data_IF_953843962807
#
_entry.id   IF_953843962807
#
_cell.length_a   1.000
_cell.length_b   1.000
_cell.length_c   1.000
_cell.angle_alpha   90.00
_cell.angle_beta   90.00
_cell.angle_gamma   90.00
#
_symmetry.space_group_name_H-M   'P 1'
#
loop_
_entity.id
_entity.type
_entity.pdbx_description
1 polymer ?
#
# COMPACT_ATOMS: atom_id res chain seq x y z
N UNK A 1 -1.71 -50.73 36.09
CA UNK A 1 -0.84 -50.44 37.53
C UNK A 1 0.58 -49.73 36.64
N UNK A 2 0.53 -48.92 37.36
CA UNK A 2 2.20 -47.68 36.70
C UNK A 2 1.54 -46.62 35.82
N UNK A 3 1.34 -46.09 36.11
CA UNK A 3 1.73 -44.28 35.77
C UNK A 3 3.12 -43.88 35.87
N UNK A 4 3.77 -42.98 34.76
CA UNK A 4 4.51 -42.80 34.14
C UNK A 4 4.23 -41.30 34.36
N UNK A 5 5.01 -40.22 34.84
CA UNK A 5 5.09 -39.38 34.94
C UNK A 5 6.35 -38.44 33.86
N UNK A 6 4.97 -37.28 32.79
CA UNK A 6 6.25 -36.78 32.37
C UNK A 6 6.75 -35.54 32.43
N UNK A 7 7.73 -35.39 32.03
CA UNK A 7 8.63 -34.15 32.35
C UNK A 7 8.33 -32.89 31.41
N UNK A 8 7.80 -32.10 32.58
CA UNK A 8 8.16 -31.11 31.71
C UNK A 8 8.90 -30.17 31.43
N UNK A 9 9.33 -29.87 30.12
CA UNK A 9 10.20 -28.99 29.87
C UNK A 9 10.05 -27.73 28.91
N UNK A 10 9.62 -27.07 29.61
CA UNK A 10 9.44 -25.26 29.15
C UNK A 10 10.76 -24.52 29.01
N UNK A 11 11.48 -24.57 27.89
CA UNK A 11 12.62 -23.92 28.11
C UNK A 11 11.82 -22.72 27.27
N UNK A 12 11.62 -21.86 28.12
CA UNK A 12 11.60 -20.19 27.64
C UNK A 12 12.63 -19.65 26.86
N UNK A 13 12.17 -19.78 25.75
CA UNK A 13 13.17 -18.40 24.55
C UNK A 13 12.96 -17.49 25.12
N UNK A 14 13.77 -16.48 25.90
CA UNK A 14 13.43 -15.23 25.99
C UNK A 14 14.28 -14.48 25.21
N UNK A 15 14.19 -14.37 23.99
CA UNK A 15 14.83 -13.36 22.93
C UNK A 15 14.91 -11.58 23.61
N UNK A 16 17.04 -11.84 23.70
CA UNK A 16 16.83 -10.57 23.99
C UNK A 16 16.42 -8.89 23.16
N UNK A 17 15.53 -8.19 23.35
CA UNK A 17 14.94 -7.20 22.26
C UNK A 17 15.00 -6.03 23.98
N UNK A 18 16.73 -5.74 23.91
CA UNK A 18 16.51 -4.77 25.11
C UNK A 18 18.25 -4.33 25.10
N UNK A 19 18.91 -3.31 23.89
CA UNK A 19 19.88 -2.92 24.19
C UNK A 19 20.04 -2.50 22.46
N UNK A 20 19.88 -0.94 22.55
CA UNK A 20 19.80 -0.07 21.25
C UNK A 20 19.14 1.16 21.72
N UNK A 21 18.62 2.24 22.98
CA UNK A 21 18.27 3.23 23.59
C UNK A 21 19.23 3.57 24.41
N UNK A 22 20.59 3.86 24.17
CA UNK A 22 21.21 4.92 25.01
C UNK A 22 22.44 5.17 23.95
N UNK A 23 22.41 5.69 23.28
CA UNK A 23 23.66 6.91 22.66
C UNK A 23 23.19 7.31 21.61
N UNK A 24 22.33 8.44 21.97
CA UNK A 24 21.93 9.78 21.08
C UNK A 24 21.66 11.16 21.32
N UNK A 25 21.70 10.83 22.66
CA UNK A 25 21.96 12.40 23.70
C UNK A 25 23.20 13.33 23.98
N UNK A 26 23.95 13.37 22.90
CA UNK A 26 25.13 13.67 24.10
C UNK A 26 26.33 14.87 22.82
N UNK A 27 25.21 15.61 22.09
CA UNK A 27 26.36 16.52 20.86
C UNK A 27 24.92 17.54 20.80
N UNK A 28 24.54 17.92 21.68
CA UNK A 28 24.12 19.73 21.39
C UNK A 28 24.22 20.29 22.85
N UNK A 29 25.22 20.82 23.23
CA UNK A 29 25.40 21.20 24.55
C UNK A 29 26.81 22.17 24.60
N UNK A 30 26.79 22.82 24.01
CA UNK A 30 28.15 23.57 24.14
C UNK A 30 27.89 24.85 24.36
N UNK A 31 28.84 25.46 25.07
CA UNK A 31 28.24 26.87 26.47
C UNK A 31 28.85 27.87 25.26
N UNK A 32 28.59 29.30 25.33
CA UNK A 32 29.45 30.23 25.55
C UNK A 32 30.39 30.74 24.90
N UNK A 33 29.41 31.84 23.61
CA UNK A 33 30.51 33.12 24.04
C UNK A 33 29.23 34.67 24.13
N UNK A 34 29.49 35.26 24.63
CA UNK A 34 28.99 36.77 25.11
C UNK A 34 29.98 37.59 24.02
N UNK A 35 29.64 38.65 24.47
CA UNK A 35 29.18 40.37 23.35
C UNK A 35 30.48 40.94 23.62
N UNK A 36 31.24 41.46 22.34
CA UNK A 36 31.78 42.78 22.62
C UNK A 36 30.89 43.94 21.26
N UNK A 37 30.53 44.92 21.84
CA UNK A 37 30.21 45.86 21.09
C UNK A 37 31.63 46.97 20.85
N UNK A 38 31.19 47.36 19.50
CA UNK A 38 32.36 48.35 19.12
C UNK A 38 31.58 49.25 18.47
N UNK A 39 30.92 50.47 18.40
CA UNK A 39 30.39 51.46 17.37
C UNK A 39 31.20 51.52 16.56
N UNK A 40 31.01 52.28 15.73
CA UNK A 40 31.18 53.63 14.65
C UNK A 40 30.38 53.70 13.79
N UNK A 41 29.77 54.74 13.16
CA UNK A 41 29.11 55.34 12.39
C UNK A 41 29.42 56.32 11.71
N UNK A 42 29.47 56.76 10.57
CA UNK A 42 28.63 56.49 9.20
C UNK A 42 29.45 56.72 7.71
N UNK A 43 29.02 56.36 6.90
CA UNK A 43 28.81 57.24 5.90
C UNK A 43 28.12 56.39 4.44
N UNK A 44 26.99 56.87 4.22
CA UNK A 44 26.28 56.78 2.04
C UNK A 44 26.44 56.22 1.59
N UNK A 45 25.44 55.68 0.75
CA UNK A 45 24.86 55.54 -0.68
C UNK A 45 24.61 54.18 -1.21
N UNK A 46 23.51 54.34 -1.90
CA UNK A 46 23.32 53.69 -2.80
C UNK A 46 22.35 52.11 -2.53
N UNK A 47 21.28 52.39 -2.92
CA UNK A 47 19.94 51.69 -2.94
C UNK A 47 20.37 50.52 -3.96
N UNK A 48 19.64 49.92 -3.81
CA UNK A 48 19.64 48.49 -4.16
C UNK A 48 18.58 47.69 -3.64
N UNK A 49 17.07 47.26 -4.42
CA UNK A 49 16.22 46.86 -4.31
C UNK A 49 16.37 45.52 -4.50
N UNK A 50 16.76 44.95 -3.83
CA UNK A 50 16.95 43.19 -3.96
C UNK A 50 16.05 42.49 -3.79
N UNK A 51 14.33 42.85 -4.80
CA UNK A 51 13.02 41.65 -4.32
C UNK A 51 14.00 40.24 -3.76
N UNK A 52 13.92 40.06 -2.53
CA UNK A 52 14.01 38.70 -2.44
C UNK A 52 12.84 38.06 -2.71
N UNK A 53 12.49 37.50 -4.13
CA UNK A 53 11.42 36.64 -4.55
C UNK A 53 11.50 35.56 -3.44
N UNK A 54 10.40 35.32 -2.79
CA UNK A 54 9.69 34.29 -2.43
C UNK A 54 9.95 33.12 -3.03
N UNK A 55 10.58 31.91 -2.62
CA UNK A 55 10.57 30.32 -3.53
C UNK A 55 9.02 30.47 -3.39
N UNK A 56 8.03 30.61 -4.60
CA UNK A 56 6.66 30.37 -5.29
C UNK A 56 6.97 28.88 -4.50
N UNK A 57 6.21 28.49 -3.92
CA UNK A 57 5.50 27.19 -3.53
C UNK A 57 4.30 26.51 -4.63
N UNK A 58 5.28 26.47 -5.68
CA UNK A 58 3.95 25.83 -6.70
C UNK A 58 3.37 25.16 -6.09
N UNK A 59 2.24 25.45 -5.66
CA UNK A 59 0.81 24.12 -5.28
C UNK A 59 1.33 22.96 -6.36
N UNK A 60 1.64 22.04 -6.44
CA UNK A 60 1.47 20.89 -7.08
C UNK A 60 0.35 20.29 -7.42
N UNK A 61 -0.38 20.34 -8.10
CA UNK A 61 -2.03 20.40 -8.54
C UNK A 61 -2.22 19.07 -8.32
N UNK A 62 -2.75 18.30 -7.36
CA UNK A 62 -2.85 16.92 -7.22
C UNK A 62 -4.15 16.74 -8.02
N UNK A 63 -4.05 15.65 -8.96
CA UNK A 63 -5.38 14.85 -9.64
C UNK A 63 -6.33 13.65 -9.16
N UNK A 64 -5.90 13.67 -7.89
CA UNK A 64 -6.73 12.79 -7.08
C UNK A 64 -6.40 14.03 -5.67
N UNK A 65 -7.37 14.12 -5.16
CA UNK A 65 -7.58 15.04 -3.59
C UNK A 65 -8.00 13.87 -2.23
N UNK A 66 -8.54 12.65 -3.01
CA UNK A 66 -8.92 11.87 -1.84
C UNK A 66 -9.32 10.36 -2.30
N UNK A 67 -9.22 9.17 -1.60
CA UNK A 67 -9.63 8.30 -1.81
C UNK A 67 -10.55 7.60 -2.18
N UNK A 68 -11.18 7.42 -3.28
CA UNK A 68 -12.93 6.81 -3.55
C UNK A 68 -13.17 5.79 -2.72
N UNK A 69 -14.67 5.40 -2.98
CA UNK A 69 -15.23 4.66 -2.17
C UNK A 69 -15.11 3.44 -2.86
N UNK A 70 -13.80 2.31 -2.51
CA UNK A 70 -13.42 0.63 -2.53
C UNK A 70 -14.56 -0.05 -2.72
N UNK A 71 -15.60 -0.11 -2.05
CA UNK A 71 -16.83 -0.78 -2.56
C UNK A 71 -17.70 -0.88 -3.10
N UNK A 72 -17.46 0.10 -4.12
CA UNK A 72 -18.60 0.93 -5.47
C UNK A 72 -17.69 0.77 -6.21
N UNK A 73 -16.07 0.38 -6.12
CA UNK A 73 -15.33 0.51 -7.78
C UNK A 73 -15.03 -1.14 -8.52
N UNK A 74 -16.06 -2.17 -7.75
CA UNK A 74 -15.82 -2.80 -8.62
C UNK A 74 -17.58 -3.12 -8.82
N UNK A 75 -18.30 -3.61 -10.02
CA UNK A 75 -19.67 -4.21 -10.22
C UNK A 75 -20.03 -5.25 -9.41
N UNK A 76 -20.93 -5.18 -8.72
CA UNK A 76 -21.89 -6.49 -8.12
C UNK A 76 -21.48 -7.59 -8.97
N UNK A 77 -21.76 -7.39 -9.90
CA UNK A 77 -21.37 -9.02 -11.46
C UNK A 77 -20.19 -9.44 -11.13
N UNK A 78 -19.62 -8.15 -10.94
CA UNK A 78 -18.05 -8.89 -11.35
C UNK A 78 -17.37 -9.46 -9.81
N UNK A 79 -18.34 -9.09 -8.59
CA UNK A 79 -17.82 -9.18 -7.28
C UNK A 79 -18.68 -10.80 -7.12
N UNK A 80 -19.91 -11.21 -7.82
CA UNK A 80 -20.44 -12.74 -7.64
C UNK A 80 -19.65 -13.63 -8.73
N UNK A 81 -19.21 -13.11 -9.97
CA UNK A 81 -17.55 -13.79 -10.66
C UNK A 81 -16.86 -14.40 -9.78
N UNK A 82 -15.91 -13.74 -8.99
CA UNK A 82 -14.68 -13.98 -9.29
C UNK A 82 -14.60 -14.61 -7.69
N UNK A 83 -15.94 -13.99 -6.99
CA UNK A 83 -15.92 -14.34 -5.38
C UNK A 83 -17.44 -14.59 -5.11
N UNK A 84 -18.12 -15.77 -5.67
CA UNK A 84 -19.21 -16.52 -5.45
C UNK A 84 -19.51 -16.91 -3.88
N UNK A 85 -20.24 -16.45 -3.56
CA UNK A 85 -21.23 -15.99 -2.27
C UNK A 85 -20.28 -14.95 -1.47
N UNK A 86 -20.26 -14.02 -1.35
CA UNK A 86 -19.56 -12.80 -1.18
C UNK A 86 -20.95 -11.85 -0.88
N UNK A 87 -21.32 -11.24 0.06
CA UNK A 87 -21.69 -10.42 0.07
C UNK A 87 -21.67 -8.91 -0.72
N UNK A 88 -22.63 -8.70 -2.05
CA UNK A 88 -21.44 -7.81 -3.50
C UNK A 88 -20.95 -6.44 -2.64
N UNK A 89 -22.00 -5.80 -1.70
CA UNK A 89 -21.56 -4.78 -0.63
C UNK A 89 -19.88 -4.71 -0.34
N UNK A 90 -19.60 -5.94 -0.31
CA UNK A 90 -18.20 -5.63 0.66
C UNK A 90 -17.83 -5.10 1.83
N UNK A 91 -16.82 -5.45 2.30
CA UNK A 91 -17.01 -4.52 3.88
C UNK A 91 -15.39 -3.42 3.86
N UNK A 92 -15.44 -2.13 3.86
CA UNK A 92 -14.20 -1.11 4.18
C UNK A 92 -13.46 -1.79 5.27
N UNK A 93 -12.39 -1.83 5.27
CA UNK A 93 -11.29 -1.95 5.97
C UNK A 93 -11.17 -1.09 6.61
N UNK A 94 -11.31 -0.45 7.93
CA UNK A 94 -10.75 1.00 8.66
C UNK A 94 -9.33 1.27 8.16
N UNK A 95 -8.79 2.61 7.88
CA UNK A 95 -7.40 2.68 7.76
C UNK A 95 -7.78 4.16 8.67
N UNK A 96 -6.56 4.62 9.01
CA UNK A 96 -5.79 5.61 10.01
C UNK A 96 -5.79 6.70 9.12
N UNK A 97 -5.88 6.85 8.01
CA UNK A 97 -6.06 7.71 7.27
C UNK A 97 -7.22 7.07 5.95
N UNK A 98 -8.46 8.23 6.07
CA UNK A 98 -9.83 7.35 4.97
C UNK A 98 -9.42 8.27 3.68
N UNK A 99 -8.93 9.73 4.03
CA UNK A 99 -8.65 10.50 2.56
C UNK A 99 -8.21 10.01 1.93
N UNK A 100 -6.54 9.21 1.95
CA UNK A 100 -5.65 9.23 1.26
C UNK A 100 -5.50 8.03 1.21
N UNK A 101 -6.02 6.70 2.02
CA UNK A 101 -6.02 5.21 1.84
C UNK A 101 -7.42 4.51 2.34
N UNK A 102 -7.77 3.77 1.19
CA UNK A 102 -9.22 2.72 1.65
C UNK A 102 -8.88 1.76 0.90
N UNK A 103 -9.31 0.56 1.62
CA UNK A 103 -9.73 -0.82 0.96
C UNK A 103 -10.70 -1.62 1.21
N UNK A 104 -11.31 -2.17 0.43
CA UNK A 104 -12.76 -2.71 0.18
C UNK A 104 -12.04 -4.34 -0.29
N UNK A 105 -12.75 -5.26 1.02
CA UNK A 105 -12.31 -6.45 0.83
C UNK A 105 -14.14 -7.37 0.63
N UNK A 106 -13.62 -8.68 -0.35
CA UNK A 106 -15.06 -9.48 -0.54
C UNK A 106 -14.05 -10.35 -0.24
N UNK A 107 -14.66 -11.76 0.43
CA UNK A 107 -14.68 -12.91 0.52
C UNK A 107 -15.72 -13.91 0.88
N UNK A 108 -15.32 -15.32 0.29
CA UNK A 108 -16.43 -16.10 1.05
C UNK A 108 -15.77 -17.85 0.59
N UNK A 109 -16.25 -18.17 0.98
CA UNK A 109 -16.09 -20.11 1.30
C UNK A 109 -17.40 -20.34 0.83
N UNK A 110 -17.39 -21.39 -0.33
CA UNK A 110 -18.62 -21.71 -1.08
C UNK A 110 -18.08 -22.99 -1.93
N UNK A 111 -18.63 -24.10 -1.23
CA UNK A 111 -18.12 -25.56 -0.43
C UNK A 111 -16.77 -25.71 0.06
N UNK A 112 -16.01 -25.93 -0.98
CA UNK A 112 -14.44 -26.08 0.03
C UNK A 112 -13.57 -24.84 -1.36
N UNK A 113 -14.20 -24.29 -1.79
CA UNK A 113 -14.06 -23.12 -3.13
C UNK A 113 -13.50 -21.74 -2.20
N UNK A 114 -12.85 -21.20 -1.38
CA UNK A 114 -12.59 -20.14 -0.91
C UNK A 114 -11.45 -18.74 -1.72
N UNK A 115 -12.31 -17.80 -2.26
CA UNK A 115 -12.04 -16.81 -3.04
C UNK A 115 -11.87 -15.37 -2.01
N UNK A 116 -10.91 -14.42 -2.46
CA UNK A 116 -10.93 -13.15 -1.40
C UNK A 116 -10.67 -12.29 -2.56
N UNK A 117 -10.99 -11.24 -2.91
CA UNK A 117 -10.84 -10.31 -3.52
C UNK A 117 -10.89 -9.00 -2.53
N UNK A 118 -9.45 -8.08 -2.58
CA UNK A 118 -9.54 -6.57 -1.80
C UNK A 118 -8.92 -5.61 -3.06
N UNK A 119 -9.09 -4.91 -3.17
CA UNK A 119 -9.20 -3.48 -3.41
C UNK A 119 -8.82 -2.14 -2.57
N UNK A 120 -7.75 -1.46 -3.24
CA UNK A 120 -6.95 -0.64 -2.11
C UNK A 120 -6.59 0.71 -3.36
N UNK A 121 -7.17 1.97 -2.80
CA UNK A 121 -6.78 3.20 -3.30
C UNK A 121 -5.85 3.78 -2.18
N UNK A 122 -5.01 4.18 -2.81
CA UNK A 122 -3.95 5.50 -1.64
C UNK A 122 -3.64 6.69 -3.06
N UNK A 123 -3.91 7.34 -2.10
CA UNK A 123 -3.71 8.79 -3.06
C UNK A 123 -2.21 9.32 -2.19
N UNK A 124 -1.47 9.88 -3.13
CA UNK A 124 -0.26 10.41 -2.57
C UNK A 124 0.13 12.09 -2.59
N UNK A 125 0.55 12.45 -2.59
CA UNK A 125 0.79 14.10 -2.28
C UNK A 125 1.48 14.57 -3.72
N UNK A 126 1.84 13.95 -4.51
CA UNK A 126 2.53 14.33 -5.98
C UNK A 126 2.14 12.96 -6.84
N UNK A 127 2.64 13.61 -8.10
CA UNK A 127 2.91 11.86 -9.15
C UNK A 127 3.89 11.30 -8.72
N UNK A 128 4.78 12.44 -8.17
CA UNK A 128 6.30 11.78 -8.43
C UNK A 128 6.87 10.44 -6.84
N UNK A 129 5.48 11.15 -6.05
CA UNK A 129 5.49 10.09 -4.71
C UNK A 129 4.86 8.96 -5.04
N UNK A 130 3.75 9.08 -5.76
CA UNK A 130 2.62 7.58 -6.41
C UNK A 130 4.21 6.90 -7.35
N UNK A 131 4.84 7.52 -7.95
CA UNK A 131 5.87 6.97 -9.12
C UNK A 131 6.61 6.13 -8.09
N UNK A 132 7.15 6.51 -7.41
CA UNK A 132 8.46 6.17 -6.05
C UNK A 132 7.88 4.80 -5.45
N UNK A 133 6.38 4.90 -5.23
CA UNK A 133 5.58 3.81 -4.18
C UNK A 133 5.25 3.12 -5.02
N UNK A 134 5.07 3.14 -6.58
CA UNK A 134 4.82 2.18 -7.55
C UNK A 134 6.03 1.56 -7.81
N UNK A 135 7.01 2.32 -7.79
CA UNK A 135 8.29 1.60 -8.20
C UNK A 135 9.06 0.60 -6.85
N UNK A 136 8.70 1.44 -5.66
CA UNK A 136 9.12 0.47 -4.33
C UNK A 136 8.42 -1.03 -4.49
N UNK A 137 7.04 -1.23 -4.99
CA UNK A 137 6.36 -2.23 -4.86
C UNK A 137 6.48 -3.20 -5.61
N UNK A 138 6.58 -3.17 -7.24
CA UNK A 138 7.43 -3.36 -8.43
C UNK A 138 8.76 -4.07 -8.38
N UNK A 139 9.64 -3.43 -8.40
CA UNK A 139 11.15 -3.51 -8.31
C UNK A 139 11.59 -4.80 -8.13
N UNK A 140 10.97 -5.30 -6.72
CA UNK A 140 11.41 -6.58 -5.98
C UNK A 140 11.16 -7.54 -6.41
N UNK A 141 9.79 -7.77 -7.44
CA UNK A 141 8.52 -8.77 -7.17
C UNK A 141 9.47 -9.45 -8.70
N UNK A 142 9.52 -10.80 -9.06
CA UNK A 142 9.81 -11.29 -10.17
C UNK A 142 8.85 -12.13 -10.08
N UNK A 143 8.84 -12.29 -11.81
CA UNK A 143 7.79 -13.02 -12.60
C UNK A 143 6.47 -12.81 -12.75
N UNK A 144 6.70 -11.07 -12.68
CA UNK A 144 5.39 -10.69 -12.80
C UNK A 144 5.30 -10.12 -14.99
N UNK A 145 4.51 -9.18 -14.71
CA UNK A 145 4.67 -8.62 -16.44
C UNK A 145 3.46 -7.38 -16.60
N UNK A 146 3.96 -6.13 -17.52
CA UNK A 146 3.11 -4.97 -17.81
C UNK A 146 1.58 -5.59 -18.07
N UNK A 147 0.63 -4.33 -17.78
CA UNK A 147 -0.80 -4.65 -18.20
C UNK A 147 -0.65 -3.30 -18.83
N UNK A 148 -0.63 -3.58 -19.88
CA UNK A 148 -0.86 -2.39 -21.27
C UNK A 148 -2.46 -1.54 -21.03
N UNK A 149 -2.55 -0.61 -21.13
CA UNK A 149 -3.88 0.23 -21.39
C UNK A 149 -4.48 0.20 -20.32
N UNK A 150 -4.00 0.10 -18.31
CA UNK A 150 -4.36 0.15 -17.72
C UNK A 150 -3.09 1.49 -16.22
N UNK A 151 -4.08 2.64 -16.17
CA UNK A 151 -3.64 3.63 -15.84
C UNK A 151 -2.62 4.17 -16.54
N UNK A 152 -1.72 4.94 -15.87
CA UNK A 152 -0.11 5.17 -16.46
C UNK A 152 0.41 4.19 -16.87
N UNK A 153 1.01 3.63 -15.97
CA UNK A 153 1.58 2.36 -15.85
C UNK A 153 0.73 0.98 -14.52
N UNK A 154 1.09 0.00 -15.70
CA UNK A 154 0.11 -1.24 -14.31
C UNK A 154 1.69 -2.59 -14.49
N UNK A 155 1.29 -3.12 -13.52
CA UNK A 155 1.99 -4.36 -13.22
C UNK A 155 1.43 -5.69 -12.36
N UNK A 156 1.22 -6.82 -13.20
CA UNK A 156 0.27 -7.98 -12.06
C UNK A 156 1.37 -8.80 -12.25
N UNK A 157 1.81 -9.66 -10.74
CA UNK A 157 2.12 -10.61 -10.71
C UNK A 157 0.96 -12.14 -10.39
N UNK A 158 1.61 -13.16 -10.56
CA UNK A 158 0.64 -14.47 -9.52
C UNK A 158 1.83 -15.38 -8.89
N UNK A 159 1.77 -15.44 -7.57
CA UNK A 159 2.50 -16.22 -6.83
C UNK A 159 1.44 -17.80 -6.34
N UNK A 160 2.06 -18.75 -6.02
CA UNK A 160 1.56 -19.68 -5.41
C UNK A 160 2.42 -19.91 -3.97
N UNK A 161 1.78 -20.23 -3.13
CA UNK A 161 2.26 -20.85 -1.80
C UNK A 161 1.80 -22.06 -1.44
N UNK A 162 2.35 -22.37 -0.97
CA UNK A 162 1.58 -23.90 -0.30
C UNK A 162 2.36 -23.85 1.06
N UNK A 163 1.01 -24.08 1.86
CA UNK A 163 1.82 -24.64 3.50
C UNK A 163 0.45 -25.62 3.74
N UNK A 164 1.37 -26.93 4.57
CA UNK A 164 0.65 -27.86 4.88
C UNK A 164 0.30 -28.66 3.54
N UNK A 165 0.21 -28.69 1.93
CA UNK A 165 0.13 -29.64 1.10
C UNK A 165 -1.13 -29.33 0.49
N UNK A 166 -1.88 -27.42 1.34
CA UNK A 166 -2.31 -26.66 0.81
C UNK A 166 -2.54 -25.44 0.00
N UNK A 167 -2.53 -25.19 -1.12
CA UNK A 167 -1.87 -24.52 -2.03
C UNK A 167 -2.77 -23.66 -2.04
N UNK A 168 -2.26 -22.05 -2.33
CA UNK A 168 -2.80 -20.81 -2.35
C UNK A 168 -2.20 -20.45 -3.24
N UNK A 169 -3.03 -19.66 -4.50
CA UNK A 169 -2.91 -18.79 -5.98
C UNK A 169 -3.44 -17.29 -5.03
N UNK A 170 -2.15 -16.05 -5.27
CA UNK A 170 -2.28 -14.71 -5.04
C UNK A 170 -2.10 -14.06 -6.40
N UNK A 171 -2.87 -13.29 -7.21
CA UNK A 171 -2.62 -12.38 -8.01
C UNK A 171 -2.83 -10.91 -7.48
N UNK A 172 -1.50 -10.19 -7.80
CA UNK A 172 -1.53 -8.93 -7.63
C UNK A 172 -1.35 -7.85 -8.41
N UNK A 173 -2.09 -6.96 -8.59
CA UNK A 173 -1.92 -6.11 -9.83
C UNK A 173 -2.05 -4.94 -9.02
N UNK A 174 -0.74 -3.96 -9.32
CA UNK A 174 -0.39 -2.34 -8.81
C UNK A 174 -0.55 -1.60 -10.21
N UNK A 175 -1.25 -0.42 -10.16
CA UNK A 175 -1.99 0.24 -10.43
C UNK A 175 -1.20 2.07 -10.65
N UNK A 176 -0.39 2.69 -11.38
CA UNK A 176 -0.58 4.06 -10.68
C UNK A 176 -0.78 4.77 -12.20
N UNK A 177 -1.56 5.91 -11.48
CA UNK A 177 -2.62 6.76 -11.87
C UNK A 177 -2.41 8.45 -11.52
N UNK A 178 -1.44 9.40 -12.36
CA UNK A 178 -1.30 10.67 -11.70
C UNK A 178 -0.42 10.36 -10.35
N UNK A 179 -1.08 11.01 -9.30
CA UNK A 179 -1.04 10.71 -7.76
C UNK A 179 -1.27 9.52 -7.16
N UNK A 180 -2.39 9.19 -7.51
CA UNK A 180 -2.59 7.77 -6.95
C UNK A 180 -1.98 6.25 -7.20
N UNK A 181 -2.45 5.18 -6.65
CA UNK A 181 -2.14 3.70 -6.85
C UNK A 181 -3.30 3.21 -6.42
N UNK A 182 -3.77 2.38 -7.43
CA UNK A 182 -5.07 1.13 -7.05
C UNK A 182 -4.16 -0.29 -7.11
N UNK A 183 -4.26 -0.74 -6.14
CA UNK A 183 -3.82 -1.76 -5.83
C UNK A 183 -4.32 -3.07 -5.55
N UNK A 184 -4.84 -4.33 -6.36
CA UNK A 184 -5.72 -5.35 -6.21
C UNK A 184 -5.29 -6.65 -6.06
N UNK A 185 -5.72 -7.70 -4.60
CA UNK A 185 -5.13 -8.83 -4.54
C UNK A 185 -6.37 -9.66 -4.96
N UNK A 186 -6.25 -10.96 -5.97
CA UNK A 186 -7.13 -11.93 -5.66
C UNK A 186 -6.77 -13.14 -5.29
N UNK A 187 -7.36 -13.86 -4.45
CA UNK A 187 -6.54 -14.76 -4.65
C UNK A 187 -7.04 -16.17 -4.31
N UNK A 188 -6.85 -17.44 -4.02
CA UNK A 188 -8.09 -18.40 -4.09
C UNK A 188 -7.61 -19.79 -3.87
N UNK A 189 -8.15 -20.78 -3.11
CA UNK A 189 -7.98 -22.17 -3.12
C UNK A 189 -9.07 -22.80 -2.87
N UNK A 190 -8.80 -24.20 -3.16
CA UNK A 190 -9.73 -25.32 -2.65
C UNK A 190 -9.40 -25.74 -1.36
N UNK A 191 -9.95 -26.20 -0.81
CA UNK A 191 -9.95 -26.95 0.67
C UNK A 191 -9.77 -28.67 0.42
N UNK A 192 -10.90 -28.49 -0.09
CA UNK A 192 -11.08 -30.41 -0.80
C UNK A 192 -10.17 -31.05 -1.31
N UNK A 193 -10.03 -30.32 -2.59
CA UNK A 193 -8.17 -31.14 -3.82
C UNK A 193 -6.86 -30.89 -3.09
N UNK A 194 -7.09 -29.62 -2.09
CA UNK A 194 -6.07 -28.47 -1.44
C UNK A 194 -5.06 -28.36 -2.61
N UNK A 195 -5.95 -28.05 -4.05
CA UNK A 195 -5.61 -27.28 -5.21
C UNK A 195 -5.76 -25.80 -5.38
N UNK A 196 -4.63 -25.31 -5.88
CA UNK A 196 -5.19 -23.83 -6.15
C UNK A 196 -5.96 -23.45 -7.14
N UNK A 197 -6.59 -22.76 -7.74
CA UNK A 197 -6.79 -22.00 -9.07
C UNK A 197 -5.86 -21.85 -10.46
N UNK A 198 -6.28 -21.95 -11.05
CA UNK A 198 -5.11 -21.89 -12.18
C UNK A 198 -4.47 -20.19 -12.48
N UNK A 199 -3.28 -20.01 -12.62
CA UNK A 199 -2.41 -18.86 -12.73
C UNK A 199 -3.58 -17.83 -13.71
N UNK A 200 -4.07 -18.32 -15.03
CA UNK A 200 -4.73 -17.51 -15.49
C UNK A 200 -5.93 -17.13 -15.24
N UNK A 201 -6.76 -17.87 -14.22
CA UNK A 201 -7.82 -17.87 -13.38
C UNK A 201 -7.65 -16.69 -12.78
N UNK A 202 -6.82 -16.07 -11.96
CA UNK A 202 -6.29 -15.53 -11.14
C UNK A 202 -5.92 -14.21 -11.61
N UNK A 203 -5.00 -14.32 -12.68
CA UNK A 203 -4.13 -13.52 -13.09
C UNK A 203 -5.10 -12.54 -13.66
N UNK A 204 -6.26 -12.88 -14.37
CA UNK A 204 -7.50 -12.26 -15.64
C UNK A 204 -8.46 -11.80 -14.32
N UNK A 205 -8.73 -12.77 -13.34
CA UNK A 205 -9.67 -12.11 -12.16
C UNK A 205 -9.35 -10.72 -11.45
N UNK A 206 -8.27 -11.17 -10.73
CA UNK A 206 -7.40 -9.30 -10.40
C UNK A 206 -7.32 -8.41 -11.37
N UNK A 207 -6.43 -8.55 -12.81
CA UNK A 207 -6.69 -7.37 -13.93
C UNK A 207 -8.34 -6.82 -14.34
N UNK A 208 -9.46 -7.86 -14.50
CA UNK A 208 -10.80 -7.71 -14.44
C UNK A 208 -10.93 -6.88 -13.38
N UNK A 209 -11.10 -6.58 -12.06
CA UNK A 209 -11.37 -5.83 -11.00
C UNK A 209 -10.41 -4.77 -11.24
N UNK A 210 -9.16 -4.27 -11.35
CA UNK A 210 -8.18 -3.03 -11.06
C UNK A 210 -8.59 -2.53 -12.71
N UNK A 211 -9.51 -3.32 -13.90
CA UNK A 211 -9.54 -2.25 -14.51
C UNK A 211 -11.34 -1.93 -14.11
N UNK A 212 -12.02 -2.18 -13.25
CA UNK A 212 -13.10 -1.29 -12.92
C UNK A 212 -12.98 -0.45 -11.89
N UNK A 213 -11.76 -0.86 -10.95
CA UNK A 213 -11.20 0.23 -9.46
C UNK A 213 -10.05 1.22 -9.98
N UNK A 214 -10.16 0.95 -11.61
CA UNK A 214 -9.09 2.59 -12.36
C UNK A 214 -10.13 3.25 -12.83
N UNK A 215 -11.07 3.16 -13.43
CA UNK A 215 -12.28 3.65 -13.81
C UNK A 215 -13.46 4.37 -12.85
N UNK A 216 -13.24 3.96 -11.67
CA UNK A 216 -14.16 4.60 -10.51
C UNK A 216 -12.89 5.52 -10.08
N UNK A 217 -11.70 5.34 -10.06
CA UNK A 217 -10.35 6.41 -9.81
C UNK A 217 -10.80 7.85 -10.85
N UNK A 218 -10.82 7.09 -12.09
CA UNK A 218 -10.50 8.34 -13.40
C UNK A 218 -12.17 9.20 -12.82
N UNK A 219 -13.31 8.37 -12.32
CA UNK A 219 -14.54 8.83 -12.50
C UNK A 219 -14.77 9.46 -11.18
N UNK A 220 -13.58 9.80 -9.99
CA UNK A 220 -13.67 10.65 -8.95
C UNK A 220 -12.81 12.19 -8.90
N UNK A 221 -12.21 12.03 -9.93
CA UNK A 221 -11.50 13.65 -10.50
C UNK A 221 -12.42 14.06 -10.07
N UNK A 222 -12.07 15.21 -9.18
CA UNK A 222 -12.99 16.49 -8.83
C UNK A 222 -12.03 17.85 -9.59
#
# INVERSE_FOLDING_TARGET
MRSLPLPLALTARLSPVAVLAAAGWALSSGPLAAPQAAEHKPADEKTGTRSASAPSTSTVSKTYSAAPAPCESVAEKTVESLVPGAKTAGKEIPSTDSELRRTCSWNALKGYNYRWLDVSFEVMESDEAAEKAYKGRTEEKSGGGAVPGLGDTAYSIVNLTTEDKQETREGQVFVRAANALVIVTYNGSDFESKKAPSTDTINKGAIKAAKEAVAALEGSKG
#
